data_IF_467244108468
#
_entry.id   IF_467244108468
#
_cell.length_a   1.000
_cell.length_b   1.000
_cell.length_c   1.000
_cell.angle_alpha   90.00
_cell.angle_beta   90.00
_cell.angle_gamma   90.00
#
_symmetry.space_group_name_H-M   'P 1'
#
loop_
_entity.id
_entity.type
_entity.pdbx_description
1 polymer ?
#
# COMPACT_ATOMS: atom_id res chain seq x y z
N UNK A 1 -3.18 -23.63 -6.05
CA UNK A 1 -4.42 -23.16 -5.61
C UNK A 1 -5.03 -22.86 -4.61
N UNK A 2 -5.50 -23.94 -3.62
CA UNK A 2 -5.72 -23.89 -2.41
C UNK A 2 -4.97 -23.33 -1.01
N UNK A 3 -3.70 -23.96 -0.83
CA UNK A 3 -3.08 -23.27 -0.34
C UNK A 3 -2.37 -21.74 -0.32
N UNK A 4 -2.55 -21.49 -1.27
CA UNK A 4 -1.69 -20.12 -2.06
C UNK A 4 -2.58 -19.25 -1.17
N UNK A 5 -4.52 -19.34 -1.90
CA UNK A 5 -5.43 -18.92 -1.07
C UNK A 5 -5.46 -18.62 0.34
N UNK A 6 -5.06 -19.62 1.28
CA UNK A 6 -5.11 -19.93 2.78
C UNK A 6 -3.58 -18.48 2.63
N UNK A 7 -3.19 -18.73 2.26
CA UNK A 7 -1.76 -17.93 2.72
C UNK A 7 -1.98 -16.37 2.28
N UNK A 8 -2.81 -16.00 1.34
CA UNK A 8 -3.20 -15.23 1.00
C UNK A 8 -4.14 -14.28 1.76
N UNK A 9 -5.15 -15.04 2.32
CA UNK A 9 -5.75 -14.87 3.34
C UNK A 9 -5.63 -14.36 4.39
N UNK A 10 -4.32 -15.15 5.12
CA UNK A 10 -3.57 -14.84 6.44
C UNK A 10 -2.87 -13.24 6.33
N UNK A 11 -2.47 -13.14 5.00
CA UNK A 11 -1.60 -11.93 5.06
C UNK A 11 -2.53 -10.89 4.69
N UNK A 12 -3.55 -11.11 4.53
CA UNK A 12 -4.73 -9.91 3.89
C UNK A 12 -5.32 -9.86 5.73
N UNK A 13 -4.89 -10.66 6.57
CA UNK A 13 -5.71 -10.48 7.90
C UNK A 13 -4.62 -9.86 8.60
N UNK A 14 -3.19 -9.99 8.76
CA UNK A 14 -1.83 -8.99 9.03
C UNK A 14 -1.99 -7.59 8.49
N UNK A 15 -2.24 -7.81 7.15
CA UNK A 15 -2.12 -6.56 6.69
C UNK A 15 -3.68 -5.46 7.57
N UNK A 16 -4.35 -5.99 7.66
CA UNK A 16 -5.88 -5.36 8.41
C UNK A 16 -5.38 -5.02 9.90
N UNK A 17 -4.78 -5.97 10.63
CA UNK A 17 -5.12 -6.03 12.27
C UNK A 17 -4.31 -4.77 12.45
N UNK A 18 -3.76 -4.03 11.97
CA UNK A 18 -2.84 -3.14 12.48
C UNK A 18 -3.61 -1.41 12.29
N UNK A 19 -3.28 -0.25 12.46
CA UNK A 19 -3.86 0.71 12.18
C UNK A 19 -5.08 1.19 10.87
N UNK A 20 -4.17 0.12 9.77
CA UNK A 20 -4.95 0.55 8.74
C UNK A 20 -6.65 -0.05 8.44
N UNK A 21 -6.95 -1.28 9.65
CA UNK A 21 -7.76 -1.83 9.76
C UNK A 21 -9.07 -0.78 10.60
N UNK A 22 -8.77 -0.11 11.17
CA UNK A 22 -9.22 1.35 11.96
C UNK A 22 -9.48 2.46 11.27
N UNK A 23 -8.42 2.74 10.33
CA UNK A 23 -8.48 3.53 9.27
C UNK A 23 -9.51 3.74 8.29
N UNK A 24 -9.74 2.36 8.02
CA UNK A 24 -10.59 1.75 6.41
C UNK A 24 -9.64 1.73 5.83
N UNK A 25 -8.92 1.87 5.53
CA UNK A 25 -7.94 1.49 4.43
C UNK A 25 -6.96 0.63 4.05
N UNK A 26 -7.20 -0.87 5.01
CA UNK A 26 -6.70 -2.22 4.84
C UNK A 26 -7.42 -2.62 3.81
N UNK A 27 -6.70 -3.71 3.08
CA UNK A 27 -7.58 -4.59 2.09
C UNK A 27 -8.65 -5.29 1.81
N UNK A 28 -8.98 -5.66 3.25
CA UNK A 28 -10.04 -6.65 3.66
C UNK A 28 -11.17 -5.70 3.68
N UNK A 29 -11.21 -4.15 3.78
CA UNK A 29 -12.01 -3.31 4.14
C UNK A 29 -13.13 -3.09 2.69
N UNK A 30 -12.58 -3.14 2.28
CA UNK A 30 -13.08 -2.57 0.23
C UNK A 30 -12.86 -3.71 -0.61
N UNK A 31 -14.23 -4.07 -1.28
CA UNK A 31 -14.65 -5.18 -1.70
C UNK A 31 -13.58 -5.50 -3.02
N UNK A 32 -13.73 -4.25 -3.83
CA UNK A 32 -13.20 -3.97 -5.24
C UNK A 32 -11.66 -4.14 -4.84
N UNK A 33 -10.89 -3.19 -4.03
CA UNK A 33 -9.75 -3.42 -3.47
C UNK A 33 -9.05 -5.08 -3.55
N UNK A 34 -9.54 -5.73 -2.51
CA UNK A 34 -9.68 -7.02 -1.65
C UNK A 34 -9.51 -7.98 -3.55
N UNK A 35 -10.42 -7.88 -4.45
CA UNK A 35 -10.87 -8.73 -5.88
C UNK A 35 -9.86 -7.99 -6.44
N UNK A 36 -8.84 -6.90 -6.59
CA UNK A 36 -8.09 -6.72 -7.16
C UNK A 36 -6.77 -7.25 -6.60
N UNK A 37 -6.38 -7.00 -5.62
CA UNK A 37 -5.54 -7.69 -4.70
C UNK A 37 -4.80 -9.37 -4.61
N UNK A 38 -6.37 -9.49 -4.71
CA UNK A 38 -6.29 -11.14 -5.02
C UNK A 38 -6.20 -11.79 -6.32
N UNK A 39 -6.52 -11.12 -7.21
CA UNK A 39 -6.51 -10.85 -8.86
C UNK A 39 -4.98 -10.85 -8.87
N UNK A 40 -4.22 -10.06 -8.66
CA UNK A 40 -2.98 -9.17 -9.00
C UNK A 40 -1.88 -10.33 -8.41
N UNK A 41 -1.96 -10.62 -6.70
CA UNK A 41 -1.51 -11.65 -6.09
C UNK A 41 -0.99 -12.84 -6.73
N UNK A 42 -2.66 -13.30 -7.23
CA UNK A 42 -2.53 -15.05 -7.69
C UNK A 42 -1.84 -15.05 -9.07
N UNK A 43 -1.90 -14.33 -10.02
CA UNK A 43 -1.32 -13.88 -11.21
C UNK A 43 0.30 -13.46 -10.82
N UNK A 44 0.81 -12.76 -9.88
CA UNK A 44 1.90 -12.53 -9.70
C UNK A 44 2.67 -14.15 -9.15
N UNK A 45 1.81 -15.01 -8.37
CA UNK A 45 2.25 -16.18 -8.05
C UNK A 45 2.73 -17.14 -9.39
N UNK A 46 1.96 -17.17 -9.92
CA UNK A 46 1.73 -17.76 -11.35
C UNK A 46 2.88 -17.51 -12.30
N UNK A 47 3.39 -16.27 -11.87
CA UNK A 47 4.49 -15.70 -12.80
C UNK A 47 5.70 -16.08 -11.90
N UNK A 48 5.67 -16.56 -10.89
CA UNK A 48 6.63 -16.84 -10.32
C UNK A 48 7.74 -14.91 -9.72
N UNK A 49 6.46 -14.09 -9.30
CA UNK A 49 6.86 -12.91 -8.63
C UNK A 49 6.64 -12.25 -7.65
N UNK A 50 5.51 -12.95 -7.48
CA UNK A 50 5.21 -13.23 -5.58
C UNK A 50 6.45 -13.34 -4.98
N UNK A 51 6.60 -12.38 -3.92
CA UNK A 51 7.14 -12.52 -2.45
C UNK A 51 6.55 -11.98 -0.75
N UNK A 52 6.15 -13.48 -0.59
CA UNK A 52 5.29 -13.21 0.54
C UNK A 52 6.65 -13.36 1.83
N UNK A 53 6.64 -12.40 2.75
CA UNK A 53 7.46 -12.51 3.65
C UNK A 53 6.67 -12.92 5.38
N UNK A 54 6.97 -13.53 5.83
CA UNK A 54 6.21 -13.62 7.02
C UNK A 54 7.36 -13.96 8.63
N UNK A 55 6.81 -13.13 9.43
CA UNK A 55 7.97 -13.07 10.55
C UNK A 55 6.78 -14.31 11.43
N UNK A 56 7.45 -14.70 12.26
CA UNK A 56 6.58 -16.60 12.76
C UNK A 56 7.36 -16.18 14.27
N UNK A 57 6.82 -16.37 15.21
CA UNK A 57 7.07 -16.60 16.66
C UNK A 57 6.28 -18.17 17.59
N UNK A 58 6.79 -19.34 17.66
CA UNK A 58 6.14 -20.04 18.01
C UNK A 58 4.99 -21.07 17.06
N UNK A 59 5.32 -21.17 16.00
CA UNK A 59 4.42 -21.23 14.68
C UNK A 59 3.58 -20.13 14.18
N UNK A 60 3.55 -19.39 14.76
CA UNK A 60 1.90 -18.13 14.70
C UNK A 60 3.29 -17.42 13.87
N UNK A 61 2.26 -16.68 12.68
CA UNK A 61 2.31 -15.65 11.92
C UNK A 61 2.21 -14.18 12.46
N UNK A 62 2.92 -13.52 12.94
CA UNK A 62 2.48 -12.24 13.92
C UNK A 62 2.71 -11.08 12.51
N UNK A 63 3.29 -11.06 11.74
CA UNK A 63 3.67 -9.92 10.86
C UNK A 63 3.80 -10.66 9.04
N UNK A 64 3.61 -9.38 8.10
CA UNK A 64 3.72 -9.95 6.60
C UNK A 64 4.37 -8.75 6.17
N UNK A 65 4.95 -9.19 4.79
CA UNK A 65 5.28 -8.30 4.18
C UNK A 65 4.80 -8.94 2.47
N UNK A 66 3.99 -8.14 1.61
CA UNK A 66 4.00 -8.60 0.27
C UNK A 66 4.31 -7.69 -1.08
N UNK A 67 4.98 -8.13 -1.21
CA UNK A 67 6.24 -7.87 -2.13
C UNK A 67 5.69 -8.27 -3.52
N UNK A 68 6.55 -7.97 -4.72
CA UNK A 68 7.05 -8.34 -5.70
C UNK A 68 8.30 -8.14 -6.46
N UNK A 69 8.84 -9.57 -6.78
CA UNK A 69 9.74 -9.49 -7.39
C UNK A 69 10.24 -9.56 -9.01
N UNK A 70 10.24 -8.42 -9.59
CA UNK A 70 10.58 -8.07 -11.04
C UNK A 70 12.07 -7.57 -11.25
N UNK A 71 12.88 -8.45 -12.54
CA UNK A 71 13.53 -7.96 -13.08
C UNK A 71 14.67 -8.03 -12.00
N UNK A 72 15.18 -8.42 -10.97
CA UNK A 72 16.29 -8.41 -9.24
C UNK A 72 15.79 -7.17 -8.48
N UNK A 73 14.27 -6.66 -8.94
CA UNK A 73 14.54 -5.31 -7.93
C UNK A 73 12.67 -6.34 -7.32
N UNK A 74 13.01 -5.99 -6.04
CA UNK A 74 11.95 -5.94 -5.20
C UNK A 74 11.23 -4.65 -4.77
N UNK A 75 9.69 -4.72 -5.02
CA UNK A 75 8.53 -3.97 -5.10
C UNK A 75 7.75 -4.06 -3.72
N UNK A 76 7.95 -3.24 -2.48
CA UNK A 76 6.80 -3.54 -1.60
C UNK A 76 5.80 -3.47 -1.59
N UNK A 77 4.70 -3.81 -1.56
CA UNK A 77 3.43 -3.17 -2.16
C UNK A 77 2.58 -2.96 -0.71
N UNK A 78 2.79 -4.08 0.38
CA UNK A 78 2.09 -3.69 1.43
C UNK A 78 2.74 -4.20 2.76
N UNK A 79 2.39 -3.84 3.58
CA UNK A 79 3.19 -4.83 5.38
C UNK A 79 2.09 -4.72 6.26
N UNK A 80 2.23 -5.27 7.45
CA UNK A 80 1.31 -5.38 8.39
C UNK A 80 1.35 -6.49 9.33
N UNK A 81 0.43 -6.21 10.74
CA UNK A 81 1.39 -7.21 11.63
C UNK A 81 0.23 -7.13 12.38
N UNK A 82 0.28 -7.84 13.38
CA UNK A 82 -0.72 -8.36 14.76
C UNK A 82 -0.23 -7.40 15.82
N UNK A 83 -1.33 -6.46 16.10
CA UNK A 83 -1.08 -5.50 17.08
C UNK A 83 -0.63 -5.89 18.62
N UNK A 84 -1.25 -6.85 18.45
CA UNK A 84 -0.29 -7.40 20.59
C UNK A 84 1.40 -7.53 20.44
N UNK A 85 1.74 -7.72 19.33
CA UNK A 85 3.18 -7.63 19.06
C UNK A 85 3.81 -5.85 18.81
N UNK A 86 3.16 -4.92 18.86
CA UNK A 86 3.49 -3.67 18.24
C UNK A 86 4.55 -2.94 19.56
N UNK A 87 4.60 -3.42 20.04
CA UNK A 87 6.10 -3.33 21.62
C UNK A 87 7.02 -3.33 20.87
N UNK A 88 7.27 -4.81 20.18
CA UNK A 88 8.44 -5.41 19.47
C UNK A 88 9.06 -5.00 18.18
N UNK A 89 8.17 -4.10 17.71
CA UNK A 89 8.09 -3.58 16.03
C UNK A 89 7.92 -4.83 15.28
N UNK A 90 7.32 -5.31 15.12
CA UNK A 90 7.42 -6.78 14.24
C UNK A 90 7.31 -6.25 12.83
N UNK A 91 6.40 -5.47 12.60
CA UNK A 91 7.06 -5.11 10.93
C UNK A 91 8.68 -3.96 10.24
N UNK A 92 9.26 -3.75 11.45
CA UNK A 92 10.58 -3.23 11.15
C UNK A 92 11.78 -4.65 11.35
N UNK A 93 11.11 -5.26 12.30
CA UNK A 93 12.00 -6.32 12.31
C UNK A 93 12.13 -7.37 11.14
N UNK A 94 10.87 -7.71 10.35
CA UNK A 94 10.46 -7.94 9.25
C UNK A 94 11.37 -7.74 7.75
N UNK A 95 11.18 -6.15 8.14
CA UNK A 95 11.89 -4.90 6.92
C UNK A 95 13.59 -5.24 6.81
N UNK A 96 14.33 -5.52 8.40
CA UNK A 96 15.04 -5.92 8.17
C UNK A 96 15.78 -7.17 7.66
N UNK A 97 15.09 -8.16 8.12
CA UNK A 97 15.29 -9.41 7.74
C UNK A 97 15.25 -9.49 6.08
N UNK A 98 14.43 -8.51 5.39
CA UNK A 98 14.01 -8.68 3.95
C UNK A 98 15.11 -8.11 3.44
N UNK A 99 15.78 -7.21 3.65
CA UNK A 99 16.98 -6.27 3.70
C UNK A 99 17.80 -7.23 3.53
N UNK A 100 18.70 -8.10 4.53
CA UNK A 100 19.29 -8.50 4.77
C UNK A 100 19.24 -9.70 3.84
N UNK A 101 18.22 -10.43 3.40
CA UNK A 101 17.62 -11.68 2.03
C UNK A 101 18.29 -10.75 1.13
N UNK A 102 17.42 -10.04 0.69
CA UNK A 102 17.80 -8.79 -0.79
C UNK A 102 19.20 -9.12 -0.95
N UNK A 103 20.20 -8.39 0.50
CA UNK A 103 21.39 -8.00 0.02
C UNK A 103 22.36 -9.82 -0.38
N UNK A 104 21.41 -10.55 0.45
CA UNK A 104 22.53 -12.13 -0.01
C UNK A 104 22.29 -12.16 -1.25
N UNK A 105 21.07 -12.09 -1.83
CA UNK A 105 20.44 -12.44 -2.81
C UNK A 105 21.19 -11.41 -4.28
N UNK A 106 22.22 -10.54 -3.81
CA UNK A 106 22.26 -9.55 -4.78
C UNK A 106 21.20 -8.88 -5.46
N UNK A 107 20.13 -8.72 -4.93
CA UNK A 107 19.00 -7.89 -5.52
C UNK A 107 19.77 -6.22 -6.01
N UNK A 108 18.82 -5.59 -7.02
CA UNK A 108 19.90 -4.50 -7.57
C UNK A 108 18.69 -3.34 -6.69
N UNK A 109 18.10 -3.72 -6.64
CA UNK A 109 16.96 -2.49 -5.54
C UNK A 109 16.00 -2.89 -4.93
N UNK A 110 15.39 -2.47 -4.30
CA UNK A 110 14.29 -2.54 -3.01
C UNK A 110 13.54 -1.18 -2.95
N UNK A 111 12.28 -1.10 -3.93
CA UNK A 111 11.37 0.17 -3.93
C UNK A 111 10.04 -0.02 -2.67
N UNK A 112 10.42 0.79 -2.04
CA UNK A 112 9.14 0.63 -0.89
C UNK A 112 7.47 1.36 -1.28
N UNK A 113 7.94 1.86 -2.85
CA UNK A 113 7.19 1.97 -3.13
C UNK A 113 6.24 3.25 -2.50
N UNK A 114 4.99 4.26 -3.15
CA UNK A 114 4.53 4.87 -2.50
C UNK A 114 4.69 6.26 -1.81
N UNK A 115 4.63 7.46 -1.55
CA UNK A 115 5.20 8.79 -1.11
C UNK A 115 6.32 8.53 -0.01
N UNK A 116 7.95 9.53 0.00
CA UNK A 116 8.79 9.18 0.92
C UNK A 116 8.08 9.78 2.30
N UNK A 117 7.29 8.63 3.20
CA UNK A 117 7.08 8.77 4.43
C UNK A 117 8.21 8.17 5.59
N UNK A 118 8.34 9.43 6.92
CA UNK A 118 9.11 9.41 7.65
C UNK A 118 9.99 7.89 7.89
N UNK A 119 9.26 6.61 8.14
CA UNK A 119 9.71 5.52 8.58
C UNK A 119 10.41 4.75 7.27
N UNK A 120 10.21 5.27 6.02
CA UNK A 120 11.31 4.75 4.99
C UNK A 120 12.61 5.48 4.68
N UNK A 121 12.43 6.72 4.96
CA UNK A 121 13.74 7.61 5.12
C UNK A 121 14.62 6.86 6.11
N UNK A 122 14.13 6.42 6.81
CA UNK A 122 15.07 5.84 8.31
C UNK A 122 16.20 4.66 7.35
N UNK A 123 15.28 4.48 6.52
CA UNK A 123 16.49 2.93 5.81
C UNK A 123 17.00 3.53 4.69
N UNK A 124 16.42 4.54 4.03
CA UNK A 124 16.99 5.06 2.75
C UNK A 124 17.24 6.58 2.37
N UNK A 125 17.83 7.39 2.11
CA UNK A 125 17.55 8.73 1.43
C UNK A 125 17.69 8.85 0.28
N UNK A 126 17.19 7.58 -0.57
CA UNK A 126 17.07 7.71 -2.38
C UNK A 126 15.44 7.82 -2.32
N UNK A 127 15.30 8.71 -3.45
CA UNK A 127 13.82 8.83 -3.73
C UNK A 127 13.93 9.23 -5.14
N UNK A 128 12.57 8.55 -5.91
CA UNK A 128 12.69 8.12 -7.35
C UNK A 128 10.94 9.66 -7.10
N UNK A 129 11.22 10.36 -8.52
CA UNK A 129 9.49 10.95 -8.60
C UNK A 129 9.00 10.21 -8.86
N UNK A 130 7.53 9.92 -9.00
CA UNK A 130 6.44 8.85 -9.54
C UNK A 130 5.40 10.10 -9.90
N UNK A 131 4.28 9.68 -10.64
CA UNK A 131 3.58 9.94 -11.01
C UNK A 131 2.58 9.20 -11.04
N UNK A 132 1.13 10.03 -10.96
CA UNK A 132 -0.19 8.76 -11.15
C UNK A 132 -0.70 9.15 -12.38
N UNK A 133 -1.08 7.90 -12.52
CA UNK A 133 -1.41 7.30 -13.97
C UNK A 133 -3.28 7.40 -14.21
N UNK A 134 -4.17 7.73 -14.33
CA UNK A 134 -5.33 7.82 -14.52
C UNK A 134 -5.54 7.25 -15.87
N UNK A 135 -6.21 5.47 -15.86
CA UNK A 135 -6.85 4.98 -17.27
C UNK A 135 -8.11 5.33 -17.24
N UNK A 136 -8.83 6.02 -18.25
CA UNK A 136 -10.70 6.13 -18.25
C UNK A 136 -11.03 4.91 -19.70
N UNK A 137 -11.53 4.04 -19.35
CA UNK A 137 -12.08 3.74 -20.69
C UNK A 137 -12.76 4.74 -21.68
N UNK A 138 -12.85 4.56 -22.85
CA UNK A 138 -13.30 5.38 -24.10
C UNK A 138 -15.00 5.27 -23.76
N UNK A 139 -16.25 5.63 -22.11
CA UNK A 139 -16.88 6.26 -22.77
C UNK A 139 -17.51 7.11 -22.11
N UNK A 140 -18.81 7.82 -22.73
CA UNK A 140 -19.18 9.08 -22.51
C UNK A 140 -18.97 9.38 -20.74
N UNK A 141 -19.71 8.65 -20.03
CA UNK A 141 -19.51 9.08 -18.97
C UNK A 141 -17.99 9.24 -18.20
N UNK A 142 -16.98 8.20 -18.36
CA UNK A 142 -15.83 8.80 -18.31
C UNK A 142 -15.10 9.45 -18.88
N UNK A 143 -15.70 10.06 -19.97
CA UNK A 143 -14.93 11.38 -20.74
C UNK A 143 -15.37 12.78 -19.74
N UNK A 144 -16.67 12.61 -19.63
CA UNK A 144 -16.98 13.61 -18.11
C UNK A 144 -16.22 13.61 -17.00
N UNK A 145 -16.18 12.66 -16.20
CA UNK A 145 -15.32 12.20 -14.73
C UNK A 145 -14.09 12.29 -15.46
N UNK A 146 -13.35 12.59 -16.22
CA UNK A 146 -12.14 13.40 -16.85
C UNK A 146 -11.94 14.62 -16.55
N UNK A 147 -12.69 15.12 -17.69
CA UNK A 147 -13.22 16.68 -17.73
C UNK A 147 -13.47 17.57 -16.52
N UNK A 148 -14.37 16.83 -15.52
CA UNK A 148 -14.42 17.10 -14.64
C UNK A 148 -13.52 17.24 -13.58
N UNK A 149 -12.47 15.68 -13.40
CA UNK A 149 -11.37 15.71 -12.35
C UNK A 149 -10.34 16.54 -12.79
N UNK A 150 -9.93 16.73 -14.09
CA UNK A 150 -9.07 17.60 -14.42
C UNK A 150 -9.02 18.87 -14.92
N UNK A 151 -9.98 19.32 -15.20
CA UNK A 151 -10.62 21.04 -15.45
C UNK A 151 -11.47 21.15 -14.65
N UNK A 152 -12.72 21.14 -13.80
CA UNK A 152 -13.03 21.72 -12.81
C UNK A 152 -12.69 21.41 -11.73
N UNK A 153 -12.10 20.58 -10.94
CA UNK A 153 -11.35 20.46 -9.48
C UNK A 153 -10.58 21.00 -9.31
N UNK A 154 -9.48 21.17 -9.82
CA UNK A 154 -8.35 22.12 -9.56
C UNK A 154 -8.69 23.57 -9.68
N UNK A 155 -9.63 24.18 -10.89
CA UNK A 155 -9.83 25.20 -10.53
C UNK A 155 -10.95 25.81 -9.40
N UNK A 156 -11.90 24.45 -9.01
CA UNK A 156 -12.33 24.87 -7.68
C UNK A 156 -11.63 25.14 -6.56
N UNK A 157 -10.91 23.99 -6.42
CA UNK A 157 -9.57 23.96 -5.35
C UNK A 157 -8.57 25.05 -5.09
N UNK A 158 -8.45 25.80 -6.54
CA UNK A 158 -7.78 27.03 -6.26
C UNK A 158 -8.30 28.18 -5.89
N UNK A 159 -9.68 28.39 -6.19
CA UNK A 159 -10.82 29.73 -5.62
C UNK A 159 -10.40 29.90 -4.12
N UNK A 160 -10.02 31.30 -3.74
CA UNK A 160 -10.19 31.90 -2.90
C UNK A 160 -11.55 31.57 -2.10
N UNK A 161 -12.88 31.80 -2.01
CA UNK A 161 -13.72 31.02 -1.26
C UNK A 161 -13.29 29.35 -0.45
N UNK A 162 -13.19 28.42 -1.83
CA UNK A 162 -12.75 27.04 -1.45
C UNK A 162 -12.21 26.80 -0.08
N UNK A 163 -10.83 27.75 -0.54
CA UNK A 163 -9.58 27.84 0.47
C UNK A 163 -10.21 28.67 1.98
N UNK A 164 -10.64 29.32 1.81
CA UNK A 164 -10.94 30.09 3.08
C UNK A 164 -12.48 28.73 3.70
N UNK A 165 -13.07 28.35 2.96
CA UNK A 165 -13.94 27.22 3.65
C UNK A 165 -13.25 25.83 4.00
N UNK A 166 -12.09 25.63 3.58
CA UNK A 166 -11.21 24.33 4.00
C UNK A 166 -10.58 24.83 5.29
N UNK A 167 -10.13 26.07 5.10
CA UNK A 167 -9.19 26.87 6.76
C UNK A 167 -10.38 26.86 7.34
N UNK A 168 -11.38 27.22 7.51
CA UNK A 168 -12.28 27.55 8.37
C UNK A 168 -13.28 26.19 8.78
N UNK A 169 -12.99 25.40 7.91
CA UNK A 169 -13.56 23.84 8.66
C UNK A 169 -12.72 23.02 9.40
N UNK A 170 -11.33 22.85 9.02
CA UNK A 170 -10.03 22.17 9.81
C UNK A 170 -10.13 23.42 11.48
N UNK A 171 -10.74 24.36 11.49
CA UNK A 171 -10.77 24.90 12.26
C UNK A 171 -11.88 24.55 13.49
N UNK A 172 -12.78 24.01 12.98
CA UNK A 172 -14.43 23.05 13.47
C UNK A 172 -14.01 21.92 13.67
N UNK A 173 -12.68 21.01 13.36
CA UNK A 173 -12.84 19.07 13.23
C UNK A 173 -13.54 18.77 12.84
N UNK A 174 -13.46 19.39 11.41
CA UNK A 174 -14.45 18.83 9.83
C UNK A 174 -13.31 18.14 9.00
N UNK A 175 -12.59 17.25 8.89
CA UNK A 175 -11.66 16.62 8.25
C UNK A 175 -12.80 16.41 6.80
N UNK A 176 -12.85 17.04 5.52
CA UNK A 176 -13.28 17.15 4.61
C UNK A 176 -12.37 16.34 3.66
N UNK A 177 -12.29 14.83 3.82
CA UNK A 177 -11.42 14.04 2.71
C UNK A 177 -10.90 14.65 1.53
N UNK A 178 -10.27 14.88 0.83
CA UNK A 178 -9.76 14.73 -0.37
C UNK A 178 -9.77 13.37 -0.94
#
# INVERSE_FOLDING_TARGET
GEQLSRTLDEAFLLEAAAWKGKAGTAIRNRPDRLAFYRSLLTRAAEGGWLQLHFLTIEGKRIAVQIALLVHNKLYILKSGYDQHYAPFAPSLLLCELMLRDAWKRRLTEIDFLGDAERWKLEWTNHTRAHSWVFIFPNRMRNRVLHYFKFMVLPRIHNHPLYQMMKSAGQRIGLHLHD
#
